data_IF_607164260875
#
_entry.id   IF_607164260875
#
_cell.length_a   1.000
_cell.length_b   1.000
_cell.length_c   1.000
_cell.angle_alpha   90.00
_cell.angle_beta   90.00
_cell.angle_gamma   90.00
#
_symmetry.space_group_name_H-M   'P 1'
#
loop_
_entity.id
_entity.type
_entity.pdbx_description
1 polymer ?
#
# COMPACT_ATOMS: atom_id res chain seq x y z
N UNK A 1 26.34 -2.90 14.79
CA UNK A 1 24.91 -2.05 15.40
C UNK A 1 23.50 -2.07 15.83
N UNK A 2 23.14 -2.65 14.88
CA UNK A 2 21.65 -3.63 15.62
C UNK A 2 21.56 -3.45 17.18
N UNK A 3 22.80 -4.50 17.69
CA UNK A 3 22.60 -5.00 18.80
C UNK A 3 22.93 -3.51 19.74
N UNK A 4 24.01 -2.89 19.65
CA UNK A 4 24.21 -1.78 20.45
C UNK A 4 23.05 -0.63 20.41
N UNK A 5 22.07 -0.54 19.22
CA UNK A 5 21.11 0.58 19.20
C UNK A 5 20.36 -0.54 20.28
N UNK A 6 19.60 -1.64 19.95
CA UNK A 6 18.63 -2.29 20.68
C UNK A 6 19.65 -2.28 22.59
N UNK A 7 20.83 -2.68 22.67
CA UNK A 7 21.17 -2.72 24.29
C UNK A 7 21.20 -1.39 24.75
N UNK A 8 21.41 -0.09 24.24
CA UNK A 8 21.57 1.12 24.51
C UNK A 8 20.18 2.16 23.78
N UNK A 9 19.55 2.14 23.63
CA UNK A 9 18.25 2.87 23.02
C UNK A 9 18.61 3.89 21.78
N UNK A 10 17.54 3.77 21.29
CA UNK A 10 17.96 4.30 19.65
C UNK A 10 17.91 5.44 20.23
N UNK A 11 17.19 6.28 21.15
CA UNK A 11 16.66 7.64 21.12
C UNK A 11 17.77 8.43 22.27
N UNK A 12 18.70 7.28 22.99
CA UNK A 12 19.83 8.03 23.80
C UNK A 12 20.96 7.99 22.71
N UNK A 13 20.97 6.66 21.60
CA UNK A 13 22.56 7.03 20.58
C UNK A 13 21.82 8.61 19.85
N UNK A 14 21.36 8.51 18.96
CA UNK A 14 20.96 9.56 18.44
C UNK A 14 20.67 10.76 18.92
N UNK A 15 20.47 10.58 20.21
CA UNK A 15 20.15 12.07 21.43
C UNK A 15 21.84 12.31 21.88
N UNK A 16 22.38 11.89 21.79
CA UNK A 16 23.69 11.48 22.12
C UNK A 16 24.72 12.20 20.56
N UNK A 17 24.49 11.40 19.64
CA UNK A 17 25.22 11.88 18.43
C UNK A 17 24.51 12.75 17.65
N UNK A 18 25.10 13.88 16.65
CA UNK A 18 24.19 14.41 15.84
C UNK A 18 24.23 13.69 14.89
N UNK A 19 23.87 12.20 14.32
CA UNK A 19 23.78 11.04 13.38
C UNK A 19 22.37 10.75 12.88
N UNK A 20 21.24 11.50 13.59
CA UNK A 20 20.13 10.65 13.02
C UNK A 20 19.69 10.32 11.68
N UNK A 21 19.95 11.27 10.76
CA UNK A 21 19.86 11.33 9.28
C UNK A 21 21.41 10.57 8.67
N UNK A 22 22.13 10.38 9.22
CA UNK A 22 23.31 9.74 8.93
C UNK A 22 22.90 8.38 9.18
N UNK A 23 22.34 7.89 9.73
CA UNK A 23 22.12 6.48 10.42
C UNK A 23 21.10 5.75 9.21
N UNK A 24 20.15 6.53 8.70
CA UNK A 24 18.93 6.34 7.68
C UNK A 24 19.73 6.08 6.59
N UNK A 25 20.62 7.17 5.96
CA UNK A 25 21.76 7.08 5.14
C UNK A 25 22.58 5.77 4.90
N UNK A 26 22.78 5.75 6.13
CA UNK A 26 24.04 4.54 6.09
C UNK A 26 22.94 2.86 5.98
N UNK A 27 21.87 2.72 6.61
CA UNK A 27 21.20 2.08 6.39
C UNK A 27 20.25 1.64 4.72
N UNK A 28 20.20 2.66 3.74
CA UNK A 28 20.20 2.90 2.62
C UNK A 28 20.80 2.21 2.20
N UNK A 29 22.29 2.84 2.40
CA UNK A 29 23.75 2.45 1.62
C UNK A 29 24.32 0.38 1.81
N UNK A 30 23.30 0.42 2.71
CA UNK A 30 23.80 -0.83 3.27
C UNK A 30 22.86 -2.28 2.49
N UNK A 31 21.19 -1.25 2.03
CA UNK A 31 20.18 -2.13 1.60
C UNK A 31 20.10 -2.25 -0.14
N UNK A 32 21.18 -1.24 -0.68
CA UNK A 32 21.98 -1.69 -1.79
C UNK A 32 23.43 -2.05 -2.31
N UNK A 33 23.82 -2.88 -1.29
CA UNK A 33 25.08 -3.47 -1.11
C UNK A 33 25.12 -4.49 -2.23
N UNK A 34 26.07 -4.82 -2.82
CA UNK A 34 26.28 -5.90 -4.17
C UNK A 34 26.85 -7.22 -3.50
N UNK A 35 26.98 -7.01 -1.97
CA UNK A 35 27.39 -8.05 -1.50
C UNK A 35 26.44 -8.47 -0.46
N UNK A 36 25.66 -9.57 -0.99
CA UNK A 36 24.41 -10.37 -0.70
C UNK A 36 25.10 -10.76 1.00
N UNK A 37 25.49 -11.22 1.63
CA UNK A 37 25.66 -11.58 2.89
C UNK A 37 25.88 -10.44 3.95
N UNK A 38 26.28 -8.98 3.27
CA UNK A 38 26.46 -7.66 4.02
C UNK A 38 25.21 -7.81 3.70
N UNK A 39 24.67 -7.27 2.81
CA UNK A 39 22.75 -6.90 2.41
C UNK A 39 21.77 -7.83 3.25
N UNK A 40 22.04 -9.25 3.61
CA UNK A 40 21.06 -9.83 4.37
C UNK A 40 21.43 -9.67 5.87
N UNK A 41 22.56 -9.27 6.26
CA UNK A 41 23.08 -8.97 7.86
C UNK A 41 22.12 -7.51 7.85
N UNK A 42 22.00 -6.50 7.19
CA UNK A 42 22.02 -5.35 6.76
C UNK A 42 20.08 -5.58 7.00
N UNK A 43 19.29 -6.41 5.95
CA UNK A 43 18.04 -6.83 6.92
C UNK A 43 17.77 -6.88 7.73
N UNK A 44 18.26 -8.45 8.27
CA UNK A 44 18.11 -9.11 9.34
C UNK A 44 18.15 -7.80 10.63
N UNK A 45 19.29 -6.60 11.07
CA UNK A 45 19.90 -5.92 11.67
C UNK A 45 18.15 -4.57 11.91
N UNK A 46 18.26 -4.40 10.15
CA UNK A 46 16.82 -3.16 10.24
C UNK A 46 15.62 -4.04 10.31
N UNK A 47 15.21 -5.57 10.43
CA UNK A 47 13.82 -5.76 10.62
C UNK A 47 13.73 -6.11 12.54
N UNK A 48 15.01 -6.54 13.19
CA UNK A 48 15.19 -5.90 14.30
C UNK A 48 14.81 -4.88 14.88
N UNK A 49 14.92 -3.75 14.44
CA UNK A 49 15.37 -3.10 14.97
C UNK A 49 13.69 -1.80 14.67
N UNK A 50 13.18 -2.20 13.90
CA UNK A 50 11.48 -1.84 13.51
C UNK A 50 10.43 -2.53 14.30
N UNK A 51 11.00 -4.05 14.55
CA UNK A 51 10.37 -4.72 15.55
C UNK A 51 10.47 -4.61 16.57
N UNK A 52 11.13 -3.77 16.97
CA UNK A 52 11.69 -3.26 18.44
C UNK A 52 11.27 -1.96 18.42
N UNK A 53 10.52 -1.51 17.56
CA UNK A 53 9.69 -0.08 17.35
C UNK A 53 10.99 0.97 17.43
N UNK A 54 12.26 0.70 17.33
CA UNK A 54 13.42 1.70 17.37
C UNK A 54 13.58 2.25 15.83
N UNK A 55 12.77 1.73 14.94
CA UNK A 55 13.38 2.45 13.78
C UNK A 55 12.06 2.47 13.15
N UNK A 56 11.60 3.84 13.05
CA UNK A 56 10.13 3.92 11.96
C UNK A 56 10.42 4.61 11.24
N UNK A 57 10.67 3.83 9.52
CA UNK A 57 10.43 5.11 8.56
C UNK A 57 10.06 4.06 7.69
N UNK A 58 8.93 4.96 6.96
CA UNK A 58 8.10 4.87 5.77
C UNK A 58 9.14 4.33 4.54
N UNK A 59 10.60 4.42 4.35
CA UNK A 59 10.64 5.02 3.01
C UNK A 59 11.55 3.26 3.37
N UNK A 60 12.25 3.04 4.58
CA UNK A 60 13.18 1.96 4.90
C UNK A 60 12.09 0.82 4.56
N UNK A 61 10.56 0.74 5.00
CA UNK A 61 9.94 -0.41 4.80
C UNK A 61 9.53 -0.86 3.42
N UNK A 62 9.37 0.44 2.82
CA UNK A 62 9.28 0.14 0.65
C UNK A 62 10.36 -0.28 0.85
N UNK A 63 11.34 0.08 0.47
CA UNK A 63 12.57 -0.48 0.43
C UNK A 63 12.70 -1.97 0.91
N UNK A 64 12.43 -2.76 2.12
CA UNK A 64 12.43 -3.78 2.53
C UNK A 64 11.59 -4.08 1.72
N UNK A 65 10.11 -3.78 1.47
CA UNK A 65 8.95 -4.59 0.89
C UNK A 65 9.59 -4.48 -0.42
N UNK A 66 10.26 -3.55 -1.54
CA UNK A 66 10.79 -3.84 -3.00
C UNK A 66 12.09 -4.82 -2.73
N UNK A 67 12.57 -4.78 -1.81
CA UNK A 67 13.47 -6.53 -1.93
C UNK A 67 13.57 -7.64 -1.79
N UNK A 68 11.93 -7.86 -1.12
CA UNK A 68 11.55 -9.05 -1.25
C UNK A 68 10.51 -9.38 -2.08
N UNK A 69 10.11 -8.56 -3.83
CA UNK A 69 9.81 -9.01 -4.37
C UNK A 69 11.03 -9.00 -5.30
N UNK A 70 12.48 -8.45 -5.20
CA UNK A 70 12.67 -8.00 -6.71
C UNK A 70 14.07 -9.13 -6.68
N UNK A 71 13.62 -9.66 -8.11
CA UNK A 71 14.24 -11.20 -8.38
C UNK A 71 15.29 -11.08 -8.46
N UNK A 72 16.20 -9.89 -8.22
CA UNK A 72 17.99 -10.05 -8.29
C UNK A 72 18.27 -10.29 -6.75
N UNK A 73 17.49 -10.53 -6.09
CA UNK A 73 17.69 -10.68 -4.16
C UNK A 73 17.10 -12.33 -4.52
N UNK A 74 16.78 -12.79 -5.20
CA UNK A 74 15.90 -14.31 -4.94
C UNK A 74 16.82 -15.64 -4.83
N UNK A 75 18.47 -15.25 -5.23
CA UNK A 75 19.17 -16.24 -4.89
C UNK A 75 19.42 -15.71 -3.07
N UNK A 76 19.35 -14.51 -3.20
CA UNK A 76 19.68 -14.33 -1.23
C UNK A 76 18.99 -15.09 -0.26
N UNK A 77 19.02 -16.44 -0.07
CA UNK A 77 17.85 -16.91 1.04
C UNK A 77 17.77 -16.47 2.55
N UNK A 78 18.75 -15.99 2.35
CA UNK A 78 18.87 -15.42 3.75
C UNK A 78 18.25 -13.96 4.12
N UNK A 79 18.50 -13.29 3.51
CA UNK A 79 17.30 -12.27 3.37
C UNK A 79 15.66 -12.46 2.37
N UNK A 80 15.54 -13.31 1.82
CA UNK A 80 13.72 -13.64 1.62
C UNK A 80 13.30 -14.45 2.62
N UNK A 81 13.95 -15.37 3.49
CA UNK A 81 13.84 -15.72 4.27
C UNK A 81 13.04 -14.72 5.95
N UNK A 82 14.47 -14.13 5.77
CA UNK A 82 14.19 -13.43 7.22
C UNK A 82 12.85 -12.39 6.70
N UNK A 83 12.82 -11.42 5.62
CA UNK A 83 12.17 -10.67 5.23
C UNK A 83 10.35 -11.02 4.86
N UNK A 84 10.48 -12.52 4.85
CA UNK A 84 9.45 -13.53 4.67
C UNK A 84 8.55 -13.91 5.77
N UNK A 85 9.54 -13.49 7.05
CA UNK A 85 9.18 -13.81 8.31
C UNK A 85 8.81 -12.44 8.97
N UNK A 86 9.57 -11.70 8.57
CA UNK A 86 9.58 -9.94 9.52
C UNK A 86 8.58 -9.21 8.92
N UNK A 87 8.28 -9.58 7.13
CA UNK A 87 6.93 -8.51 7.18
C UNK A 87 5.50 -8.66 7.48
N UNK A 88 4.96 -10.05 7.69
CA UNK A 88 3.75 -10.39 8.02
C UNK A 88 3.72 -10.42 9.35
N UNK A 89 4.92 -10.50 10.39
CA UNK A 89 4.77 -10.25 12.04
C UNK A 89 5.25 -8.89 12.02
N UNK A 90 5.59 -7.85 11.49
CA UNK A 90 5.61 -6.28 11.78
C UNK A 90 4.38 -6.14 11.38
N UNK A 91 3.44 -5.77 10.17
CA UNK A 91 2.52 -5.70 9.85
C UNK A 91 1.44 -6.06 10.96
N UNK A 92 1.13 -7.23 11.32
CA UNK A 92 0.30 -7.79 12.09
C UNK A 92 0.42 -7.51 13.33
N UNK A 93 1.48 -7.48 14.22
CA UNK A 93 2.12 -6.94 15.34
C UNK A 93 1.37 -6.26 16.01
N UNK A 94 1.12 -4.74 15.13
CA UNK A 94 0.30 -3.08 15.78
C UNK A 94 -0.27 -2.56 14.90
N UNK A 95 -1.32 -1.79 15.09
CA UNK A 95 -2.37 -0.81 14.42
C UNK A 95 -1.23 -0.10 13.26
N UNK A 96 -0.27 0.62 14.53
CA UNK A 96 0.86 1.52 13.70
C UNK A 96 1.56 1.04 12.97
N UNK A 97 2.18 -0.30 13.14
CA UNK A 97 2.89 -1.07 12.00
C UNK A 97 2.39 -0.99 10.65
N UNK A 98 0.54 -1.79 10.66
CA UNK A 98 -0.01 -1.88 9.32
C UNK A 98 -0.33 -0.37 9.01
N UNK A 99 -0.35 0.84 9.94
CA UNK A 99 -0.51 2.02 8.96
C UNK A 99 0.84 2.12 8.71
N UNK A 100 1.59 2.69 9.12
CA UNK A 100 2.91 2.38 8.31
C UNK A 100 2.69 1.70 6.78
N UNK A 101 2.69 0.44 6.71
CA UNK A 101 2.52 -0.49 5.59
C UNK A 101 1.21 -0.11 4.88
N UNK A 102 0.44 0.31 5.07
CA UNK A 102 -0.79 1.22 4.52
C UNK A 102 -0.11 2.33 3.67
N UNK A 103 0.37 3.56 4.18
CA UNK A 103 1.20 4.27 4.19
C UNK A 103 1.67 4.21 2.50
N UNK A 104 2.83 3.02 2.59
CA UNK A 104 3.06 2.98 1.36
C UNK A 104 2.68 2.00 0.62
N UNK A 105 1.34 0.93 0.95
CA UNK A 105 1.04 0.22 0.27
C UNK A 105 0.65 0.55 -1.69
N UNK A 106 0.10 1.76 -2.43
CA UNK A 106 -0.16 1.78 -3.41
C UNK A 106 1.22 2.41 -4.33
N UNK A 107 2.03 3.13 -3.69
CA UNK A 107 3.18 3.93 -3.67
C UNK A 107 3.90 2.68 -4.66
N UNK A 108 3.92 1.42 -3.30
CA UNK A 108 4.98 -0.08 -3.90
C UNK A 108 4.49 -0.86 -4.82
N UNK A 109 2.58 -0.76 -4.69
CA UNK A 109 2.76 -1.67 -5.44
C UNK A 109 2.57 -1.14 -7.31
N UNK A 110 2.62 0.13 -7.13
CA UNK A 110 2.59 0.48 -8.68
C UNK A 110 4.10 0.65 -9.33
N UNK A 111 4.92 0.41 -8.41
CA UNK A 111 6.71 0.51 -8.43
C UNK A 111 7.09 -1.16 -9.03
N UNK A 112 6.19 -2.03 -7.91
CA UNK A 112 6.56 -3.26 -8.38
C UNK A 112 5.77 -3.62 -9.51
N UNK A 113 4.38 -2.95 -9.65
CA UNK A 113 3.46 -3.62 -11.21
C UNK A 113 4.38 -2.62 -12.18
N UNK A 114 5.18 -1.45 -12.21
CA UNK A 114 5.83 -0.99 -13.70
C UNK A 114 7.50 -1.79 -13.40
N UNK A 115 7.79 -2.46 -12.59
CA UNK A 115 9.10 -3.21 -12.29
C UNK A 115 9.41 -4.37 -13.08
N UNK A 116 8.05 -5.23 -12.50
CA UNK A 116 7.43 -6.84 -13.65
C UNK A 116 7.38 -6.17 -14.88
N UNK A 117 6.92 -5.73 -15.25
CA UNK A 117 6.88 -5.09 -17.24
C UNK A 117 8.72 -5.85 -17.94
N UNK A 118 9.52 -5.14 -17.10
CA UNK A 118 10.84 -5.15 -17.34
C UNK A 118 11.14 -6.98 -17.49
N UNK A 119 10.64 -7.48 -16.50
CA UNK A 119 11.11 -8.74 -15.74
C UNK A 119 11.50 -9.80 -17.29
N UNK A 120 12.18 -10.70 -17.88
CA UNK A 120 12.38 -11.86 -18.37
C UNK A 120 11.22 -12.71 -18.08
N UNK A 121 10.39 -13.26 -19.36
CA UNK A 121 10.00 -14.46 -19.04
C UNK A 121 10.30 -15.85 -18.15
N UNK A 122 11.50 -15.96 -19.03
CA UNK A 122 12.01 -16.78 -17.93
C UNK A 122 12.43 -17.02 -16.32
N UNK A 123 12.26 -15.74 -15.86
CA UNK A 123 12.82 -15.97 -14.53
C UNK A 123 11.13 -16.28 -13.81
N UNK A 124 11.42 -16.59 -12.82
CA UNK A 124 10.54 -17.28 -11.41
C UNK A 124 10.34 -16.53 -10.92
N UNK A 125 9.96 -15.03 -11.07
CA UNK A 125 9.31 -13.41 -10.73
C UNK A 125 7.96 -14.31 -10.00
N UNK A 126 7.68 -13.64 -8.91
CA UNK A 126 6.10 -13.49 -8.35
C UNK A 126 5.01 -12.91 -9.48
N UNK A 127 4.38 -13.52 -9.75
CA UNK A 127 3.27 -13.03 -10.71
C UNK A 127 2.85 -11.85 -9.99
N UNK A 128 2.28 -10.78 -10.99
CA UNK A 128 1.91 -9.45 -10.12
C UNK A 128 0.29 -9.43 -9.16
N UNK A 129 -0.18 -10.20 -9.43
CA UNK A 129 -1.36 -10.73 -8.88
C UNK A 129 -1.54 -10.82 -7.07
N UNK A 130 0.06 -12.33 -7.30
CA UNK A 130 0.27 -12.76 -5.90
C UNK A 130 0.92 -11.76 -5.11
N UNK A 131 1.68 -10.78 -5.70
CA UNK A 131 2.87 -9.55 -5.06
C UNK A 131 1.42 -8.93 -4.57
N UNK A 132 0.46 -8.22 -5.18
CA UNK A 132 -0.98 -7.23 -4.65
C UNK A 132 -1.45 -7.95 -3.69
N UNK A 133 -1.93 -9.64 -3.81
CA UNK A 133 -3.01 -10.34 -2.46
C UNK A 133 -1.86 -10.20 -1.82
N UNK A 134 -0.33 -9.97 -1.19
CA UNK A 134 0.19 -10.24 -0.48
C UNK A 134 0.35 -8.86 0.74
N UNK A 135 0.42 -8.29 -0.35
CA UNK A 135 0.68 -6.63 0.34
C UNK A 135 -0.96 -5.84 0.87
N UNK A 136 -2.15 -6.48 0.56
CA UNK A 136 -3.59 -6.74 0.81
C UNK A 136 -3.35 -7.15 2.21
N UNK A 137 -2.64 -8.33 2.23
CA UNK A 137 -2.60 -9.41 3.17
C UNK A 137 -1.88 -8.62 4.83
N UNK A 138 -1.50 -7.80 4.36
CA UNK A 138 -0.03 -6.86 5.32
C UNK A 138 -1.10 -5.98 5.47
N UNK A 139 -1.87 -5.44 5.12
CA UNK A 139 -3.04 -4.11 5.35
C UNK A 139 -4.01 -4.60 6.13
N UNK A 140 -4.32 -5.79 6.45
CA UNK A 140 -6.20 -6.49 6.70
C UNK A 140 -5.65 -5.85 8.16
N UNK A 141 -6.80 -5.18 8.94
CA UNK A 141 -7.00 -4.64 10.09
C UNK A 141 -7.16 -6.09 11.05
N UNK A 142 -8.15 -6.50 10.33
CA UNK A 142 -8.57 -8.05 11.22
C UNK A 142 -7.42 -8.81 11.32
N UNK A 143 -6.27 -8.88 11.14
CA UNK A 143 -5.42 -9.71 10.97
C UNK A 143 -3.98 -8.93 12.46
N UNK A 144 -4.33 -8.01 12.51
CA UNK A 144 -3.75 -7.33 13.56
C UNK A 144 -4.26 -8.14 14.97
N UNK A 145 -2.58 -8.36 15.93
CA UNK A 145 -2.95 -9.20 17.15
C UNK A 145 -3.64 -8.13 18.18
N UNK A 146 -4.57 -8.74 19.08
CA UNK A 146 -5.50 -7.94 20.11
C UNK A 146 -4.81 -8.01 21.20
N UNK A 147 -3.53 -8.53 21.22
CA UNK A 147 -2.98 -8.61 22.69
C UNK A 147 -2.37 -7.77 23.51
N UNK A 148 -1.78 -6.72 23.36
CA UNK A 148 -1.52 -5.71 23.70
C UNK A 148 -1.65 -4.59 23.51
N UNK A 149 -2.85 -4.69 22.81
CA UNK A 149 -3.69 -3.10 21.93
C UNK A 149 -5.18 -2.74 22.29
N UNK A 150 -5.81 -2.10 23.17
CA UNK A 150 -7.08 -1.25 23.42
C UNK A 150 -7.63 -1.83 22.22
N UNK A 151 -8.91 -2.07 22.15
CA UNK A 151 -9.82 -2.27 20.92
C UNK A 151 -9.38 -1.06 20.05
N UNK A 152 -9.84 -0.01 21.15
CA UNK A 152 -10.35 1.04 20.38
C UNK A 152 -9.12 2.06 19.41
N UNK A 153 -8.29 1.62 19.18
CA UNK A 153 -7.38 1.96 18.31
C UNK A 153 -7.19 1.38 16.83
N UNK A 154 -8.11 -0.04 16.70
CA UNK A 154 -7.90 -0.03 15.49
C UNK A 154 -9.08 0.60 14.40
N UNK A 155 -8.72 1.03 13.14
CA UNK A 155 -9.81 1.29 12.28
C UNK A 155 -9.65 -0.09 11.25
N UNK A 156 -10.82 -0.55 11.87
CA UNK A 156 -11.18 -1.78 10.83
C UNK A 156 -11.87 -1.45 9.61
N UNK A 157 -12.27 -0.29 9.76
CA UNK A 157 -12.75 0.52 8.03
C UNK A 157 -11.50 0.73 7.13
N UNK A 158 -10.26 0.62 7.53
CA UNK A 158 -8.91 1.67 6.62
C UNK A 158 -8.91 0.69 5.51
N UNK A 159 -9.40 -0.37 5.21
CA UNK A 159 -9.54 -0.88 3.71
C UNK A 159 -9.99 -0.44 3.01
N UNK A 160 -11.08 0.90 3.17
CA UNK A 160 -11.82 1.20 2.58
C UNK A 160 -11.15 2.71 1.74
N UNK A 161 -10.14 3.27 2.84
CA UNK A 161 -9.50 4.12 2.39
C UNK A 161 -8.10 3.73 1.21
N UNK A 162 -7.83 2.45 1.87
CA UNK A 162 -6.87 1.97 0.93
C UNK A 162 -7.82 1.73 -0.55
N UNK A 163 -9.51 1.33 -0.48
CA UNK A 163 -9.59 1.33 -2.14
C UNK A 163 -10.41 2.41 -2.81
N UNK A 164 -10.58 3.72 -1.67
CA UNK A 164 -10.59 4.92 -2.53
C UNK A 164 -8.99 5.26 -2.61
N UNK A 165 -8.35 5.06 -2.31
CA UNK A 165 -6.54 5.64 -3.26
C UNK A 165 -6.72 4.77 -4.42
N UNK A 166 -7.04 3.44 -4.29
CA UNK A 166 -6.91 2.63 -5.35
C UNK A 166 -7.67 3.43 -6.83
N UNK A 167 -8.93 3.86 -6.23
CA UNK A 167 -9.90 4.17 -7.59
C UNK A 167 -8.99 5.85 -7.71
N UNK A 168 -8.61 6.18 -7.03
CA UNK A 168 -8.17 7.58 -6.69
C UNK A 168 -6.82 7.40 -8.23
N UNK A 169 -6.21 6.43 -8.28
CA UNK A 169 -4.97 6.18 -9.03
C UNK A 169 -5.51 5.72 -10.49
N UNK A 170 -7.21 5.21 -10.52
CA UNK A 170 -7.64 4.60 -11.66
C UNK A 170 -7.84 5.89 -12.80
N UNK A 171 -8.01 6.50 -12.29
CA UNK A 171 -8.44 7.66 -12.98
C UNK A 171 -7.28 8.33 -13.94
N UNK A 172 -6.00 8.40 -13.37
CA UNK A 172 -4.93 8.77 -13.97
C UNK A 172 -3.76 7.59 -14.49
N UNK A 173 -3.96 6.70 -14.17
CA UNK A 173 -3.42 4.98 -14.95
C UNK A 173 -3.52 4.97 -16.20
N UNK A 174 -2.69 5.05 -17.06
CA UNK A 174 -2.68 4.69 -18.67
C UNK A 174 -2.54 3.19 -18.94
N UNK A 175 -1.53 2.55 -18.31
CA UNK A 175 -1.33 1.07 -18.72
C UNK A 175 -2.59 0.19 -18.12
N UNK A 176 -2.84 -0.54 -19.29
CA UNK A 176 -4.23 -1.19 -19.45
C UNK A 176 -4.14 -2.65 -17.99
N UNK A 177 -2.85 -3.28 -17.89
CA UNK A 177 -2.35 -4.27 -17.44
C UNK A 177 -2.48 -3.80 -16.02
N UNK A 178 -1.71 -2.95 -15.39
CA UNK A 178 -1.81 -2.33 -14.19
C UNK A 178 -3.28 -1.51 -13.80
N UNK A 179 -4.22 -1.03 -14.81
CA UNK A 179 -5.54 -0.37 -14.56
C UNK A 179 -6.10 -2.27 -14.34
N UNK A 180 -6.43 -2.96 -15.04
CA UNK A 180 -7.14 -4.16 -15.15
C UNK A 180 -6.94 -4.88 -13.73
N UNK A 181 -5.33 -5.14 -13.05
CA UNK A 181 -4.93 -5.65 -12.11
C UNK A 181 -5.39 -4.84 -10.62
N UNK A 182 -5.45 -3.25 -10.90
CA UNK A 182 -6.19 -2.63 -9.49
C UNK A 182 -8.11 -2.72 -9.95
N UNK A 183 -8.39 -2.62 -10.47
CA UNK A 183 -9.61 -3.27 -10.55
C UNK A 183 -10.05 -4.81 -9.94
N UNK A 184 -8.79 -5.69 -10.12
CA UNK A 184 -8.99 -6.94 -9.36
C UNK A 184 -8.58 -7.31 -8.04
N UNK A 185 -7.93 -6.21 -7.53
CA UNK A 185 -7.60 -6.07 -6.27
C UNK A 185 -8.49 -5.23 -5.08
N UNK A 186 -9.39 -4.53 -5.93
CA UNK A 186 -10.70 -3.76 -5.20
C UNK A 186 -11.37 -4.79 -4.67
N UNK A 187 -11.80 -5.96 -4.83
CA UNK A 187 -12.22 -7.60 -4.72
C UNK A 187 -11.56 -7.94 -3.50
N UNK A 188 -10.71 -7.71 -3.04
CA UNK A 188 -9.57 -8.17 -2.18
C UNK A 188 -9.61 -7.36 -0.55
N UNK A 189 -10.17 -6.24 -0.83
CA UNK A 189 -10.42 -5.77 0.43
C UNK A 189 -11.28 -6.16 0.97
N UNK A 190 -11.21 -5.97 2.33
CA UNK A 190 -12.33 -6.57 3.52
C UNK A 190 -12.97 -5.11 3.74
N UNK A 191 -14.03 -5.20 3.04
CA UNK A 191 -14.96 -3.60 3.55
C UNK A 191 -15.96 -4.22 3.60
N UNK A 192 -16.63 -4.35 5.13
CA UNK A 192 -18.04 -3.97 5.57
C UNK A 192 -18.75 -2.87 6.33
N UNK A 193 -19.28 -3.20 7.25
CA UNK A 193 -19.78 -2.08 7.80
C UNK A 193 -19.02 -1.04 8.61
N UNK A 194 -18.16 -1.99 9.11
CA UNK A 194 -17.05 -0.65 10.14
C UNK A 194 -16.20 0.11 8.79
N UNK A 195 -16.64 -0.38 7.51
CA UNK A 195 -16.13 1.16 6.65
C UNK A 195 -16.59 2.32 7.29
N UNK A 196 -18.25 2.25 7.76
CA UNK A 196 -18.89 3.71 8.19
C UNK A 196 -19.81 4.24 6.82
N UNK A 197 -20.85 4.88 6.37
CA UNK A 197 -21.40 5.38 5.75
C UNK A 197 -20.78 6.47 4.66
N UNK A 198 -19.85 7.13 5.64
CA UNK A 198 -19.19 8.19 4.77
C UNK A 198 -18.36 7.91 3.64
N UNK A 199 -17.62 6.64 4.05
CA UNK A 199 -16.34 5.58 3.12
C UNK A 199 -17.69 5.02 2.22
N UNK A 200 -18.23 4.40 2.09
CA UNK A 200 -19.09 3.43 1.54
C UNK A 200 -19.82 4.86 0.20
N UNK A 201 -20.08 5.77 0.53
CA UNK A 201 -20.95 6.99 -0.07
C UNK A 201 -19.40 7.59 -0.92
N UNK A 202 -18.44 7.61 -0.58
CA UNK A 202 -17.09 8.29 -1.25
C UNK A 202 -16.59 7.40 -2.51
N UNK A 203 -17.24 5.80 -2.00
CA UNK A 203 -15.95 4.80 -3.07
C UNK A 203 -17.34 4.52 -3.98
N UNK A 204 -18.68 4.47 -3.73
CA UNK A 204 -19.68 4.60 -4.55
C UNK A 204 -19.47 6.07 -5.10
N UNK A 205 -19.07 7.37 -5.04
CA UNK A 205 -19.33 8.39 -5.99
C UNK A 205 -18.09 8.07 -6.29
N UNK A 206 -16.97 7.48 -6.36
CA UNK A 206 -15.53 7.19 -7.11
C UNK A 206 -15.66 6.25 -8.35
N UNK A 207 -16.22 5.49 -8.23
CA UNK A 207 -16.69 4.15 -8.73
C UNK A 207 -17.91 4.62 -9.67
N UNK A 208 -18.66 5.57 -9.86
CA UNK A 208 -19.71 5.96 -11.02
C UNK A 208 -19.32 6.72 -11.13
N UNK A 209 -18.50 7.99 -11.42
CA UNK A 209 -17.36 8.71 -11.96
C UNK A 209 -16.49 8.06 -12.69
N UNK A 210 -15.99 6.99 -12.12
CA UNK A 210 -14.76 6.22 -12.93
C UNK A 210 -15.74 5.66 -14.36
N UNK A 211 -16.81 5.18 -14.27
CA UNK A 211 -17.28 4.38 -14.98
C UNK A 211 -17.42 5.31 -16.35
N UNK A 212 -18.07 6.57 -15.89
CA UNK A 212 -18.27 7.44 -16.75
C UNK A 212 -17.30 8.43 -17.46
N UNK A 213 -16.06 8.97 -17.13
CA UNK A 213 -15.06 9.90 -17.00
C UNK A 213 -14.07 8.67 -17.57
N UNK A 214 -13.96 7.95 -17.06
CA UNK A 214 -12.55 6.76 -17.62
C UNK A 214 -12.77 5.26 -17.76
N UNK A 215 -14.27 5.10 -18.86
CA UNK A 215 -14.20 3.63 -18.97
C UNK A 215 -12.99 2.70 -19.09
N UNK A 216 -13.55 1.76 -18.41
CA UNK A 216 -12.83 0.80 -18.84
C UNK A 216 -12.56 -0.42 -19.91
N UNK A 217 -11.58 -0.41 -20.68
CA UNK A 217 -11.76 -1.10 -21.84
C UNK A 217 -11.94 -2.54 -21.92
N UNK A 218 -10.54 -3.27 -20.84
CA UNK A 218 -10.70 -4.69 -20.11
C UNK A 218 -12.07 -5.07 -19.91
N UNK A 219 -12.30 -6.12 -20.29
CA UNK A 219 -13.92 -7.00 -19.97
C UNK A 219 -13.28 -7.72 -18.70
N UNK A 220 -12.03 -8.15 -18.13
CA UNK A 220 -12.10 -8.23 -16.73
C UNK A 220 -11.89 -7.13 -15.72
N UNK A 221 -11.49 -6.22 -16.18
CA UNK A 221 -11.37 -4.93 -15.60
C UNK A 221 -13.00 -4.20 -14.94
N UNK A 222 -13.80 -4.66 -15.89
CA UNK A 222 -14.62 -3.99 -16.35
C UNK A 222 -15.63 -5.21 -15.10
N UNK A 223 -15.72 -6.42 -15.06
CA UNK A 223 -16.26 -7.11 -14.38
C UNK A 223 -15.86 -7.05 -13.02
N UNK A 224 -14.55 -6.72 -12.13
CA UNK A 224 -14.19 -6.82 -11.45
C UNK A 224 -14.95 -5.56 -11.06
N UNK A 225 -14.98 -4.40 -11.27
CA UNK A 225 -15.15 -3.28 -11.17
C UNK A 225 -16.76 -3.23 -10.83
N UNK A 226 -17.56 -3.89 -11.38
CA UNK A 226 -19.06 -4.49 -11.71
C UNK A 226 -19.17 -5.09 -10.25
N UNK A 227 -18.34 -6.20 -9.98
CA UNK A 227 -18.87 -6.82 -8.89
C UNK A 227 -18.52 -6.13 -7.32
N UNK A 228 -17.62 -5.31 -7.78
CA UNK A 228 -16.76 -4.30 -6.45
C UNK A 228 -18.25 -3.57 -5.94
N UNK A 229 -18.44 -2.89 -6.94
CA UNK A 229 -19.49 -1.44 -7.06
C UNK A 229 -20.45 -2.69 -6.24
N UNK A 230 -21.42 -3.82 -6.72
CA UNK A 230 -22.25 -4.60 -6.20
C UNK A 230 -22.28 -4.43 -5.00
N UNK A 231 -20.78 -4.94 -4.52
CA UNK A 231 -20.79 -5.14 -3.22
C UNK A 231 -21.03 -3.96 -2.35
N UNK A 232 -20.33 -2.84 -2.87
CA UNK A 232 -20.12 -1.51 -2.59
C UNK A 232 -22.14 -1.00 -2.31
N UNK A 233 -22.93 -1.18 -3.00
CA UNK A 233 -24.12 -0.63 -3.17
C UNK A 233 -25.45 -2.02 -2.03
N UNK A 234 -24.90 -3.01 -2.04
CA UNK A 234 -25.43 -4.17 -1.01
C UNK A 234 -25.23 -3.30 0.22
N UNK A 235 -24.63 -2.69 0.68
CA UNK A 235 -24.12 -2.23 2.17
C UNK A 235 -25.21 -1.37 1.78
N UNK A 236 -26.26 -0.54 1.04
CA UNK A 236 -27.10 0.08 1.48
C UNK A 236 -28.81 -0.58 0.96
N UNK A 237 -29.53 -0.55 1.93
CA UNK A 237 -30.81 -1.22 1.99
C UNK A 237 -31.35 -1.18 0.76
N UNK A 238 -31.55 0.43 0.95
CA UNK A 238 -32.10 1.50 -0.59
C UNK A 238 -31.15 1.90 -1.03
N UNK A 239 -31.36 2.40 -2.21
CA UNK A 239 -30.50 3.52 -2.77
C UNK A 239 -30.22 4.67 -1.76
N UNK A 240 -28.76 4.41 -2.02
CA UNK A 240 -27.83 5.13 -1.22
C UNK A 240 -28.72 6.92 -1.00
N UNK A 241 -29.09 7.14 0.62
CA UNK A 241 -29.75 8.42 0.77
C UNK A 241 -28.36 10.09 0.13
N UNK A 242 -29.23 10.89 0.16
CA UNK A 242 -28.82 12.25 -0.02
C UNK A 242 -27.70 12.77 0.73
N UNK A 243 -26.74 13.28 0.15
CA UNK A 243 -25.52 13.64 1.27
C UNK A 243 -26.02 14.57 1.65
N UNK A 244 -25.73 14.47 3.60
CA UNK A 244 -26.28 15.74 4.35
C UNK A 244 -25.07 16.58 4.08
N UNK A 245 -25.20 18.23 4.58
CA UNK A 245 -23.86 19.17 5.07
C UNK A 245 -22.89 18.67 5.68
N UNK A 246 -23.02 17.84 6.42
CA UNK A 246 -21.44 17.38 7.23
C UNK A 246 -20.93 16.18 6.05
N UNK A 247 -21.62 15.37 5.63
CA UNK A 247 -21.16 14.22 4.85
C UNK A 247 -20.92 14.86 3.20
N UNK A 248 -21.09 15.97 2.90
CA UNK A 248 -21.05 16.95 2.17
C UNK A 248 -19.25 17.34 2.24
N UNK A 249 -19.21 18.20 2.82
CA UNK A 249 -18.23 18.54 3.92
C UNK A 249 -16.83 17.63 3.45
N UNK A 250 -16.98 16.32 4.21
CA UNK A 250 -16.17 14.79 3.97
C UNK A 250 -15.99 14.75 2.45
N UNK A 251 -16.72 14.87 1.70
CA UNK A 251 -16.96 14.20 0.63
C UNK A 251 -15.98 15.05 -0.42
N UNK A 252 -15.83 17.08 0.01
CA UNK A 252 -15.71 17.75 -0.76
C UNK A 252 -14.37 17.41 -1.79
N UNK A 253 -13.36 16.76 -0.97
CA UNK A 253 -12.08 17.13 -1.57
C UNK A 253 -11.95 15.80 -2.44
N UNK A 254 -12.72 14.81 -2.79
CA UNK A 254 -12.86 13.95 -3.29
C UNK A 254 -14.06 14.21 -4.51
N UNK A 255 -15.10 15.33 -4.37
CA UNK A 255 -15.57 16.01 -5.29
C UNK A 255 -14.74 16.86 -6.23
N UNK A 256 -14.03 17.82 -5.36
CA UNK A 256 -13.08 18.80 -6.25
C UNK A 256 -12.28 17.67 -7.11
N UNK A 257 -11.24 16.74 -6.41
CA UNK A 257 -10.75 15.77 -7.03
C UNK A 257 -11.61 15.60 -8.75
N UNK A 258 -12.27 14.85 -8.73
CA UNK A 258 -13.14 14.17 -9.62
C UNK A 258 -13.80 15.51 -10.97
N UNK A 259 -14.07 16.99 -9.97
CA UNK A 259 -14.40 17.81 -10.90
C UNK A 259 -12.86 18.72 -11.68
N UNK A 260 -11.94 18.71 -10.84
CA UNK A 260 -10.46 18.76 -11.76
C UNK A 260 -10.19 17.95 -12.92
N UNK A 261 -10.47 16.54 -12.26
CA UNK A 261 -10.11 15.63 -13.61
C UNK A 261 -11.25 16.34 -14.91
N UNK A 262 -12.21 16.63 -15.23
CA UNK A 262 -12.97 17.47 -16.16
C UNK A 262 -12.07 18.79 -16.61
N UNK A 263 -11.67 19.72 -15.90
CA UNK A 263 -10.64 20.41 -16.61
C UNK A 263 -10.15 20.33 -17.56
N UNK A 264 -8.96 19.24 -17.27
CA UNK A 264 -7.88 18.89 -18.15
C UNK A 264 -8.49 18.42 -18.89
N UNK A 265 -7.77 18.71 -20.56
CA UNK A 265 -8.26 18.20 -21.57
C UNK A 265 -7.55 16.94 -22.06
N UNK A 266 -8.17 16.00 -22.53
CA UNK A 266 -8.01 14.40 -22.41
C UNK A 266 -6.76 14.16 -22.76
N UNK A 267 -5.92 15.06 -23.44
CA UNK A 267 -4.41 14.82 -23.96
C UNK A 267 -3.41 15.05 -22.94
N UNK A 268 -4.12 16.04 -22.08
CA UNK A 268 -2.81 16.43 -20.32
C UNK A 268 -3.23 15.56 -19.76
N UNK A 269 -3.72 14.89 -19.54
CA UNK A 269 -4.00 13.55 -17.98
C UNK A 269 -3.37 12.44 -18.64
N UNK A 270 -2.60 12.10 -19.97
CA UNK A 270 -1.57 11.45 -20.53
C UNK A 270 -0.68 11.93 -20.52
N UNK A 271 -0.14 12.80 -20.69
CA UNK A 271 1.25 13.63 -20.27
C UNK A 271 1.86 13.48 -19.03
N UNK A 272 0.81 13.94 -18.04
CA UNK A 272 1.47 13.59 -16.62
C UNK A 272 1.69 12.43 -16.24
N UNK A 273 1.09 11.27 -17.10
CA UNK A 273 1.59 10.22 -16.67
C UNK A 273 2.70 8.90 -17.24
N UNK A 274 3.51 9.99 -17.90
CA UNK A 274 4.48 9.79 -18.98
C UNK A 274 5.64 10.51 -18.22
N UNK A 275 5.47 11.10 -17.02
CA UNK A 275 6.66 11.86 -16.43
C UNK A 275 7.08 11.20 -15.02
N UNK A 276 5.89 10.33 -14.35
CA UNK A 276 6.35 9.54 -13.23
C UNK A 276 6.61 7.86 -13.65
#
# INVERSE_FOLDING_TARGET
MSDILMAYGYSTIVSSTRLGNEIIGLIQECLTNDNEQLQAIAVVGISKLMLSKMLRDKYVLKELVSLYFDNDTASNLVLRQCLSYFLPVFCHSSFENQTLMQEIFLPTLIELLKKYKNVDKNDNAVPPLQIAQQLVDWTDPFKVVKLEQTEETIDYGSHAELAISVIKELFSETDKNIRKLLCQILNKFRIDESAGVVRFKKLTFLVGNLKSKRPLMDSVARNALNKFENALLSYFDDAPDALDDNELEQLKEIVEFVEHLEELPSRALRSRASIL
#
